data_IF_208277565973
#
_entry.id   IF_208277565973
#
_cell.length_a   1.000
_cell.length_b   1.000
_cell.length_c   1.000
_cell.angle_alpha   90.00
_cell.angle_beta   90.00
_cell.angle_gamma   90.00
#
_symmetry.space_group_name_H-M   'P 1'
#
loop_
_entity.id
_entity.type
_entity.pdbx_description
1 polymer ?
#
# COMPACT_ATOMS: atom_id res chain seq x y z
N UNK A 1 -8.57 47.59 -13.53
CA UNK A 1 -7.47 47.53 -12.74
C UNK A 1 -7.43 46.42 -11.57
N UNK A 2 -7.41 47.82 -10.23
CA UNK A 2 -7.89 47.18 -9.39
C UNK A 2 -8.68 46.55 -8.90
N UNK A 3 -9.49 45.91 -8.99
CA UNK A 3 -10.70 45.09 -8.69
C UNK A 3 -9.83 43.55 -9.26
N UNK A 4 -9.41 43.18 -10.29
CA UNK A 4 -8.39 42.00 -10.67
C UNK A 4 -7.73 41.39 -9.18
N UNK A 5 -6.44 42.61 -9.40
CA UNK A 5 -5.78 42.32 -8.73
C UNK A 5 -6.31 41.93 -7.25
N UNK A 6 -6.97 42.80 -6.43
CA UNK A 6 -7.97 42.67 -5.27
C UNK A 6 -8.39 40.67 -5.06
N UNK A 7 -8.95 40.45 -6.25
CA UNK A 7 -9.51 39.21 -5.76
C UNK A 7 -8.05 37.84 -6.32
N UNK A 8 -7.71 38.25 -7.26
CA UNK A 8 -6.08 38.00 -7.68
C UNK A 8 -5.93 37.22 -6.17
N UNK A 9 -5.06 38.58 -5.48
CA UNK A 9 -4.58 38.28 -3.98
C UNK A 9 -5.19 37.59 -3.15
N UNK A 10 -6.65 37.82 -2.81
CA UNK A 10 -7.70 37.18 -2.11
C UNK A 10 -7.61 35.34 -1.83
N UNK A 11 -7.54 35.10 -3.54
CA UNK A 11 -7.60 33.87 -3.75
C UNK A 11 -6.03 32.82 -3.42
N UNK A 12 -4.87 33.75 -3.89
CA UNK A 12 -4.17 32.91 -3.30
C UNK A 12 -3.50 33.21 -1.88
N UNK A 13 -4.39 34.11 -1.40
CA UNK A 13 -4.17 33.85 0.26
C UNK A 13 -4.96 32.57 1.06
N UNK A 14 -6.13 32.68 0.50
CA UNK A 14 -7.14 31.69 0.96
C UNK A 14 -6.65 29.99 0.50
N UNK A 15 -5.66 29.93 -0.66
CA UNK A 15 -4.99 29.26 -1.11
C UNK A 15 -3.55 28.41 -0.06
N UNK A 16 -3.09 29.57 0.05
CA UNK A 16 -1.81 29.42 1.23
C UNK A 16 -2.28 29.21 2.27
N UNK A 17 -3.36 29.91 3.11
CA UNK A 17 -4.10 30.05 4.17
C UNK A 17 -4.83 28.12 4.44
N UNK A 18 -5.16 27.86 3.31
CA UNK A 18 -5.61 26.05 3.17
C UNK A 18 -4.72 25.26 3.28
N UNK A 19 -3.66 25.48 1.99
CA UNK A 19 -2.49 24.63 1.90
C UNK A 19 -1.62 24.71 3.25
N UNK A 20 -1.29 25.96 4.31
CA UNK A 20 -0.81 25.76 5.99
C UNK A 20 -1.69 25.24 6.68
N UNK A 21 -2.75 24.81 6.63
CA UNK A 21 -4.11 24.08 7.87
C UNK A 21 -3.55 22.76 6.89
N UNK A 22 -3.94 22.32 5.59
CA UNK A 22 -3.91 20.92 5.45
C UNK A 22 -2.44 20.46 5.68
N UNK A 23 -1.45 21.41 5.48
CA UNK A 23 0.06 20.40 6.23
C UNK A 23 0.28 21.15 7.32
N UNK A 24 -0.60 21.94 8.47
CA UNK A 24 0.04 21.66 9.17
C UNK A 24 -1.21 21.26 10.47
N UNK A 25 -2.40 20.45 10.08
CA UNK A 25 -3.25 19.92 10.45
C UNK A 25 -3.44 18.53 10.76
N UNK A 26 -2.58 18.53 10.07
CA UNK A 26 -2.93 16.38 9.09
C UNK A 26 -2.10 15.93 9.54
N UNK A 27 -1.27 15.45 9.97
CA UNK A 27 -0.03 15.02 10.24
C UNK A 27 -0.03 13.73 11.38
N UNK A 28 -0.68 14.54 12.88
CA UNK A 28 -0.96 14.03 14.00
C UNK A 28 -2.24 12.82 14.30
N UNK A 29 -2.64 12.09 13.25
CA UNK A 29 -3.05 10.59 12.93
C UNK A 29 -2.32 10.14 13.17
N UNK A 30 -2.23 8.98 14.49
CA UNK A 30 -1.20 7.73 14.70
C UNK A 30 -1.85 7.27 13.40
N UNK A 31 -1.33 6.91 12.12
CA UNK A 31 -1.32 5.48 11.49
C UNK A 31 -1.39 4.46 12.80
N UNK A 32 -2.48 3.35 12.01
CA UNK A 32 -2.19 2.78 12.98
C UNK A 32 -0.75 1.71 12.92
N UNK A 33 0.15 2.47 14.06
CA UNK A 33 1.29 2.35 13.68
C UNK A 33 1.63 0.50 13.69
N UNK A 34 2.23 0.35 12.78
CA UNK A 34 2.83 -1.22 12.54
C UNK A 34 3.71 -1.01 14.02
N UNK A 35 2.95 -1.21 15.13
CA UNK A 35 3.76 -1.53 16.26
C UNK A 35 4.98 -2.96 16.26
N UNK A 36 5.12 -3.30 14.82
CA UNK A 36 5.74 -4.49 14.96
C UNK A 36 7.16 -3.89 13.63
N UNK A 37 8.29 -3.55 14.70
CA UNK A 37 9.38 -3.20 13.62
C UNK A 37 9.56 -3.96 12.49
N UNK A 38 9.11 -5.07 12.85
CA UNK A 38 9.92 -6.28 11.43
C UNK A 38 8.97 -5.92 10.15
N UNK A 39 7.72 -6.04 10.18
CA UNK A 39 6.62 -5.73 9.95
C UNK A 39 7.04 -4.11 8.55
N UNK A 40 7.39 -2.85 9.86
CA UNK A 40 7.93 -1.98 8.98
C UNK A 40 8.80 -1.49 8.69
N UNK A 41 9.99 -3.03 8.88
CA UNK A 41 11.09 -3.21 7.99
C UNK A 41 10.63 -3.86 6.32
N UNK A 42 10.26 -4.86 6.55
CA UNK A 42 9.16 -5.66 5.54
C UNK A 42 8.46 -4.36 4.47
N UNK A 43 7.61 -3.61 4.88
CA UNK A 43 7.29 -2.39 4.07
C UNK A 43 8.12 -1.57 3.23
N UNK A 44 9.21 -1.19 4.28
CA UNK A 44 10.43 -0.30 4.05
C UNK A 44 10.94 -1.40 2.44
N UNK A 45 11.49 -2.55 2.68
CA UNK A 45 11.88 -3.35 2.01
C UNK A 45 11.17 -3.47 0.26
N UNK A 46 10.12 -4.19 0.50
CA UNK A 46 9.27 -3.94 -0.64
C UNK A 46 9.32 -2.48 -1.23
N UNK A 47 9.53 -1.48 -0.90
CA UNK A 47 9.61 0.26 -1.59
C UNK A 47 10.67 0.52 -1.85
N UNK A 48 11.85 -0.21 -1.32
CA UNK A 48 12.97 0.26 -1.98
C UNK A 48 13.26 -0.99 -2.78
N UNK A 49 13.07 -2.23 -3.15
CA UNK A 49 13.07 -2.72 -4.10
C UNK A 49 12.21 -2.89 -5.37
N UNK A 50 11.36 -1.82 -5.03
CA UNK A 50 10.07 -1.48 -6.10
C UNK A 50 9.20 -2.64 -6.23
N UNK A 51 8.62 -3.45 -5.78
CA UNK A 51 8.26 -5.14 -5.44
C UNK A 51 6.51 -4.79 -6.42
N UNK A 52 6.10 -3.27 -5.93
CA UNK A 52 4.84 -2.98 -6.32
C UNK A 52 4.90 -2.40 -8.17
N UNK A 53 6.32 -2.54 -8.83
CA UNK A 53 5.86 -2.30 -10.06
C UNK A 53 5.69 -4.02 -11.10
N UNK A 54 5.53 -4.66 -9.97
CA UNK A 54 5.48 -6.27 -10.79
C UNK A 54 4.08 -6.85 -10.07
N UNK A 55 4.11 -6.58 -8.92
CA UNK A 55 2.98 -6.82 -8.15
C UNK A 55 2.02 -6.04 -7.50
N UNK A 56 0.60 -6.32 -6.62
CA UNK A 56 -0.49 -5.53 -6.43
C UNK A 56 -0.38 -5.91 -5.09
N UNK A 57 -1.57 -4.82 -4.24
CA UNK A 57 -1.73 -4.93 -3.25
C UNK A 57 -3.45 -4.31 -3.74
N UNK A 58 -4.04 -5.01 -3.38
CA UNK A 58 -6.02 -4.73 -3.23
C UNK A 58 -5.96 -4.15 -4.70
N UNK A 59 -5.68 -5.18 -5.61
CA UNK A 59 -5.97 -5.28 -7.33
C UNK A 59 -4.85 -3.48 -7.69
N UNK A 60 -4.09 -3.01 -6.87
CA UNK A 60 -3.62 -1.63 -7.00
C UNK A 60 -1.80 -2.16 -7.08
N UNK A 61 -1.37 -1.60 -8.30
CA UNK A 61 0.20 -2.50 -8.63
C UNK A 61 0.46 -2.60 -10.44
N UNK A 62 1.63 -3.34 -10.12
CA UNK A 62 1.80 -4.03 -11.36
C UNK A 62 1.04 -5.30 -11.70
N UNK A 63 1.18 -5.52 -12.59
CA UNK A 63 0.24 -7.02 -13.04
C UNK A 63 1.17 -8.23 -13.51
N UNK A 64 2.92 -8.00 -13.45
CA UNK A 64 3.69 -9.45 -13.68
C UNK A 64 3.57 -10.31 -12.98
N UNK A 65 3.35 -10.27 -11.62
CA UNK A 65 3.10 -11.13 -10.83
C UNK A 65 1.86 -10.70 -10.18
N UNK A 66 1.55 -11.86 -9.21
CA UNK A 66 0.32 -12.24 -8.47
C UNK A 66 0.33 -10.93 -7.52
N UNK A 67 -1.22 -10.84 -7.21
CA UNK A 67 -1.58 -9.60 -6.19
C UNK A 67 -1.03 -11.13 -4.51
N UNK A 68 -0.38 -9.88 -3.89
CA UNK A 68 0.05 -10.04 -2.35
C UNK A 68 -1.17 -9.69 -1.53
N UNK A 69 -1.96 -9.35 -1.88
CA UNK A 69 -2.92 -9.09 -0.60
C UNK A 69 -3.18 -10.21 0.70
N UNK A 70 -3.73 -11.17 -0.08
CA UNK A 70 -4.06 -12.33 0.61
C UNK A 70 -3.20 -13.82 0.11
N UNK A 71 -1.82 -13.35 0.10
CA UNK A 71 -0.97 -14.66 -0.57
C UNK A 71 -0.87 -15.67 0.50
N UNK A 72 -0.65 -15.42 1.48
CA UNK A 72 -0.41 -16.37 2.88
C UNK A 72 -1.50 -16.70 3.28
N UNK A 73 -2.91 -16.21 3.19
CA UNK A 73 -4.01 -17.24 3.54
C UNK A 73 -4.36 -18.07 2.55
N UNK A 74 -4.23 -18.02 1.14
CA UNK A 74 -4.29 -19.20 0.20
C UNK A 74 -3.92 -20.50 0.42
N UNK A 75 -5.63 -21.23 0.49
CA UNK A 75 -5.10 -22.23 0.80
C UNK A 75 -3.83 -23.40 -0.08
N UNK A 76 -3.13 -23.88 0.47
CA UNK A 76 -1.92 -24.88 0.04
C UNK A 76 -0.80 -23.79 -0.15
N UNK A 77 -0.47 -22.24 0.20
CA UNK A 77 0.18 -21.63 0.13
C UNK A 77 0.89 -21.51 1.76
N UNK A 78 0.59 -20.82 2.45
CA UNK A 78 1.06 -20.45 3.71
C UNK A 78 2.67 -19.24 3.38
N UNK A 79 2.64 -18.93 4.69
CA UNK A 79 3.94 -17.91 4.44
C UNK A 79 5.04 -18.66 3.88
N UNK A 80 5.19 -19.86 3.98
CA UNK A 80 6.52 -20.57 3.72
C UNK A 80 6.95 -20.54 2.01
N UNK A 81 5.54 -20.48 1.25
CA UNK A 81 5.33 -20.60 -0.25
C UNK A 81 6.53 -19.26 -0.96
N UNK A 82 5.56 -17.70 0.33
CA UNK A 82 6.26 -16.85 -0.05
C UNK A 82 7.55 -16.57 0.10
N UNK A 83 8.58 -17.02 1.19
CA UNK A 83 9.56 -17.09 1.53
C UNK A 83 10.52 -17.93 0.36
N UNK A 84 9.89 -18.53 -0.17
CA UNK A 84 10.92 -19.37 -1.03
C UNK A 84 10.89 -18.47 -2.72
N UNK A 85 10.03 -17.92 -2.96
CA UNK A 85 9.46 -17.13 -3.92
C UNK A 85 11.12 -15.50 -3.52
N UNK A 86 10.55 -15.19 -2.52
CA UNK A 86 11.54 -14.24 -1.80
C UNK A 86 13.34 -14.41 -2.03
N UNK A 87 13.35 -15.59 -1.42
CA UNK A 87 14.83 -15.90 -1.23
C UNK A 87 15.17 -16.89 -2.67
N UNK A 88 14.95 -16.94 -3.28
CA UNK A 88 15.35 -17.77 -4.71
C UNK A 88 14.88 -16.82 -5.30
N UNK A 89 14.13 -15.93 -6.27
CA UNK A 89 13.11 -15.49 -7.12
C UNK A 89 12.45 -16.79 -8.05
N UNK A 90 12.43 -15.58 -9.58
CA UNK A 90 11.93 -16.99 -10.62
C UNK A 90 12.71 -16.30 -11.63
N UNK A 91 12.43 -16.88 -12.78
CA UNK A 91 12.56 -16.39 -14.05
C UNK A 91 12.03 -15.32 -14.20
N UNK A 92 11.45 -14.41 -13.94
CA UNK A 92 10.80 -13.51 -14.52
C UNK A 92 10.95 -12.63 -12.61
N UNK A 93 10.97 -12.89 -11.97
CA UNK A 93 11.26 -12.10 -10.19
C UNK A 93 12.47 -12.30 -9.92
N UNK A 94 13.20 -11.16 -10.13
CA UNK A 94 15.00 -11.01 -9.49
C UNK A 94 14.74 -11.74 -8.32
N UNK A 95 16.22 -12.50 -8.04
CA UNK A 95 16.65 -12.97 -6.75
C UNK A 95 17.57 -11.52 -6.52
N UNK A 96 16.93 -11.14 -5.09
CA UNK A 96 17.43 -9.58 -4.58
C UNK A 96 18.41 -9.95 -3.77
N UNK A 97 18.73 -11.21 -3.25
CA UNK A 97 19.92 -11.64 -2.20
C UNK A 97 19.26 -11.33 -0.99
N UNK A 98 18.53 -11.05 -0.46
CA UNK A 98 18.42 -10.74 1.31
C UNK A 98 18.59 -11.89 1.74
N UNK A 99 18.92 -11.25 3.19
CA UNK A 99 19.35 -11.85 4.46
C UNK A 99 17.90 -12.70 4.72
N UNK A 100 18.05 -13.19 5.93
CA UNK A 100 17.16 -13.96 6.35
C UNK A 100 15.87 -13.47 6.68
N UNK A 101 16.93 -12.63 7.92
CA UNK A 101 16.20 -11.52 8.64
C UNK A 101 15.42 -10.44 7.62
N UNK A 102 16.02 -10.44 6.40
CA UNK A 102 15.13 -9.37 5.55
C UNK A 102 13.78 -10.10 4.84
N UNK A 103 13.99 -11.54 4.34
CA UNK A 103 13.31 -12.38 4.32
C UNK A 103 12.05 -12.37 5.42
N UNK A 104 12.65 -12.66 6.30
CA UNK A 104 11.36 -13.17 7.73
C UNK A 104 10.83 -11.41 7.65
N UNK A 105 11.35 -10.22 8.01
CA UNK A 105 10.54 -8.95 7.87
C UNK A 105 9.47 -8.88 6.39
N UNK A 106 9.82 -9.07 5.34
CA UNK A 106 9.37 -9.02 4.18
C UNK A 106 7.88 -10.38 4.02
N UNK A 107 8.32 -11.30 5.01
CA UNK A 107 6.94 -12.44 5.08
C UNK A 107 5.94 -12.11 6.40
N UNK A 108 6.83 -11.27 7.29
CA UNK A 108 5.39 -10.68 8.34
C UNK A 108 5.24 -9.98 7.79
N UNK A 109 5.84 -8.79 6.76
CA UNK A 109 4.38 -7.67 6.00
C UNK A 109 3.58 -8.08 5.35
N UNK A 110 3.95 -9.07 4.35
CA UNK A 110 2.90 -9.92 3.89
C UNK A 110 1.88 -10.75 4.71
N UNK A 111 2.44 -11.25 5.85
CA UNK A 111 1.01 -11.69 7.44
C UNK A 111 0.45 -10.75 7.52
N UNK A 112 1.08 -9.47 8.26
CA UNK A 112 0.04 -8.00 8.27
C UNK A 112 -0.73 -7.45 7.41
N UNK A 113 -0.53 -7.22 6.14
CA UNK A 113 -0.96 -7.12 4.94
C UNK A 113 -2.39 -8.06 4.60
N UNK A 114 -1.94 -9.34 4.78
CA UNK A 114 -3.47 -10.84 4.89
C UNK A 114 -4.17 -9.88 6.15
N UNK A 115 -3.95 -10.06 7.06
CA UNK A 115 -4.60 -9.78 8.77
C UNK A 115 -5.47 -8.60 8.20
N UNK A 116 -4.93 -7.58 7.44
CA UNK A 116 -5.61 -6.01 7.49
C UNK A 116 -6.49 -6.13 6.21
N UNK A 117 -6.74 -6.60 5.57
CA UNK A 117 -7.22 -6.24 4.16
C UNK A 117 -7.40 -7.81 3.61
N UNK A 118 -8.78 -7.84 2.62
CA UNK A 118 -9.34 -8.78 1.84
C UNK A 118 -9.30 -8.25 0.11
N UNK A 119 -8.76 -8.73 -1.01
CA UNK A 119 -8.84 -9.04 -2.25
C UNK A 119 -9.08 -10.11 -2.61
N UNK A 120 -9.75 -10.77 -3.65
CA UNK A 120 -11.04 -10.17 -4.24
C UNK A 120 -12.28 -9.50 -3.39
N UNK A 121 -13.00 -8.99 -3.50
CA UNK A 121 -14.11 -8.24 -2.86
C UNK A 121 -15.49 -9.33 -3.14
N UNK A 122 -15.92 -10.43 -2.37
CA UNK A 122 -17.29 -11.49 -2.90
C UNK A 122 -18.13 -11.02 -3.08
N UNK A 123 -18.55 -9.72 -2.35
CA UNK A 123 -19.68 -9.19 -2.74
C UNK A 123 -19.71 -7.73 -2.55
N UNK A 124 -19.98 -6.94 -3.64
CA UNK A 124 -19.73 -6.02 -3.72
C UNK A 124 -20.85 -5.08 -4.59
N UNK A 125 -21.28 -3.88 -4.39
CA UNK A 125 -22.08 -2.98 -5.40
C UNK A 125 -21.35 -2.06 -6.37
N UNK A 126 -21.55 -1.84 -7.18
CA UNK A 126 -21.06 -0.89 -8.39
C UNK A 126 -21.86 0.58 -8.11
N UNK A 127 -21.08 1.23 -7.60
CA UNK A 127 -21.81 2.59 -7.96
C UNK A 127 -21.65 3.34 -9.46
N UNK A 128 -22.52 3.99 -9.67
CA UNK A 128 -22.48 4.51 -11.15
C UNK A 128 -21.31 5.69 -11.44
N UNK A 129 -20.77 5.66 -10.01
CA UNK A 129 -19.37 6.19 -10.27
C UNK A 129 -18.18 5.62 -10.34
N UNK A 130 -18.33 4.00 -10.28
CA UNK A 130 -17.40 3.39 -10.63
C UNK A 130 -16.40 3.11 -9.28
N UNK A 131 -17.18 3.75 -8.07
CA UNK A 131 -16.35 3.30 -6.91
C UNK A 131 -17.10 1.78 -6.65
N UNK A 132 -16.54 0.75 -5.73
CA UNK A 132 -17.16 -0.25 -5.56
C UNK A 132 -17.81 0.02 -3.59
N UNK A 133 -18.75 -0.58 -3.41
CA UNK A 133 -18.86 -0.71 -1.81
C UNK A 133 -19.21 -2.24 -1.55
N UNK A 134 -18.62 -2.32 -0.61
CA UNK A 134 -18.57 -4.29 0.00
C UNK A 134 -19.99 -4.12 0.95
N UNK A 135 -20.56 -5.13 0.08
CA UNK A 135 -22.11 -5.60 0.81
C UNK A 135 -22.05 -6.38 2.43
N UNK A 136 -22.29 -5.11 3.65
CA UNK A 136 -22.12 -5.72 4.43
C UNK A 136 -20.94 -5.58 6.00
N UNK A 137 -20.85 -4.16 5.68
CA UNK A 137 -20.02 -3.16 6.60
C UNK A 137 -21.25 -1.94 7.33
#
# INVERSE_FOLDING_TARGET
MKVKHIIYWTLCAIGVIYSVVVYTSGTATPLPIVHDADVASGQRLFRENNCVACHQFYGLGGYMGPDLTNVISVEGKGSDYARVFIEFGTQKMPNFQFTQTEVDQLVKFLEFVDAHGKYTPENYNFSWYGAYEEKGQ
#
